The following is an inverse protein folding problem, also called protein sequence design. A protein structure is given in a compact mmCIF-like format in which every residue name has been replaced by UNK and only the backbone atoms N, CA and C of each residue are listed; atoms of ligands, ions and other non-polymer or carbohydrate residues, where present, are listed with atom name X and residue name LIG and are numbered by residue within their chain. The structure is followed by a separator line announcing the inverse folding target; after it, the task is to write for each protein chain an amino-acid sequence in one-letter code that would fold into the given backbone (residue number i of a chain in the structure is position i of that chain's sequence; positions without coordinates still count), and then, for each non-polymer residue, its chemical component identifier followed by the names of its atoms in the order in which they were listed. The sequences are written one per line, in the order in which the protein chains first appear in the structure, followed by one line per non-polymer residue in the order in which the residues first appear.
data_IF_461678118297
#
_entry.id   IF_461678118297
#
_cell.length_a   1.000
_cell.length_b   1.000
_cell.length_c   1.000
_cell.angle_alpha   90.00
_cell.angle_beta   90.00
_cell.angle_gamma   90.00
#
_symmetry.space_group_name_H-M   'P 1'
#
loop_
_entity.id
_entity.type
_entity.pdbx_description
1 polymer ?
#
# COMPACT_ATOMS: atom_id res chain seq x y z
N UNK A 1 4.59 19.48 -17.47
CA UNK A 1 2.81 19.34 -17.73
C UNK A 1 2.30 19.68 -16.73
N UNK A 2 1.12 20.01 -16.42
CA UNK A 2 0.18 20.13 -15.30
C UNK A 2 -0.59 18.45 -15.09
N UNK A 3 -0.29 17.86 -14.02
CA UNK A 3 -1.11 16.65 -13.25
C UNK A 3 -2.11 16.94 -13.01
N UNK A 4 -3.27 16.37 -13.10
CA UNK A 4 -4.16 15.94 -12.52
C UNK A 4 -4.46 15.20 -11.77
N UNK A 5 -5.55 15.09 -10.41
CA UNK A 5 -5.81 13.78 -9.86
C UNK A 5 -7.49 13.65 -9.47
N UNK A 6 -7.34 12.31 -9.36
CA UNK A 6 -8.81 11.45 -9.61
C UNK A 6 -8.47 10.57 -8.26
N UNK A 7 -10.11 10.88 -8.10
CA UNK A 7 -10.14 9.52 -6.90
C UNK A 7 -11.64 8.75 -7.34
N UNK A 8 -11.76 7.16 -6.99
CA UNK A 8 -12.94 6.33 -7.06
C UNK A 8 -13.85 6.49 -6.47
N UNK A 9 -14.97 6.57 -7.11
CA UNK A 9 -16.44 6.38 -6.39
C UNK A 9 -16.92 5.36 -6.60
N UNK A 10 -18.03 5.35 -5.89
CA UNK A 10 -19.02 3.59 -6.23
C UNK A 10 -19.81 3.47 -8.06
N UNK A 11 -18.94 4.97 -8.30
CA UNK A 11 -19.44 4.76 -9.95
C UNK A 11 -18.60 5.44 -11.00
N UNK A 12 -17.28 5.10 -10.45
CA UNK A 12 -15.87 5.14 -11.32
C UNK A 12 -15.16 6.07 -10.88
N UNK A 13 -14.03 6.28 -12.12
CA UNK A 13 -12.76 7.26 -11.49
C UNK A 13 -13.14 8.91 -11.62
N UNK A 14 -13.55 10.23 -10.49
CA UNK A 14 -13.79 11.25 -11.07
C UNK A 14 -12.64 12.17 -10.57
N UNK A 15 -12.22 13.34 -11.69
CA UNK A 15 -11.61 14.31 -11.61
C UNK A 15 -11.47 15.13 -10.33
N UNK A 16 -10.56 15.60 -9.87
CA UNK A 16 -10.96 16.29 -8.52
C UNK A 16 -10.48 17.72 -9.14
N UNK A 17 -10.74 19.24 -7.76
CA UNK A 17 -10.16 20.66 -8.57
C UNK A 17 -9.19 20.65 -8.25
N UNK A 18 -8.76 21.97 -8.61
CA UNK A 18 -6.88 22.64 -8.94
C UNK A 18 -6.73 23.21 -7.81
N UNK A 19 -7.44 22.68 -6.58
CA UNK A 19 -6.63 22.89 -5.22
C UNK A 19 -5.28 22.07 -5.12
N UNK A 20 -5.06 20.80 -5.71
CA UNK A 20 -4.16 19.90 -5.14
C UNK A 20 -2.38 19.97 -6.52
N UNK A 21 -2.79 21.33 -6.91
CA UNK A 21 -1.17 21.83 -8.14
C UNK A 21 -0.47 21.78 -7.47
N UNK A 22 0.38 21.63 -6.09
CA UNK A 22 1.45 21.84 -5.64
C UNK A 22 2.15 20.43 -5.51
N UNK A 23 1.48 19.53 -6.14
CA UNK A 23 2.11 17.83 -6.10
C UNK A 23 1.61 18.14 -7.67
N UNK A 24 2.29 18.34 -9.06
CA UNK A 24 2.17 17.88 -9.83
C UNK A 24 2.62 16.78 -10.13
N UNK A 25 1.63 15.48 -9.97
CA UNK A 25 2.47 14.11 -10.22
C UNK A 25 2.55 13.83 -11.41
N UNK A 26 3.92 13.12 -12.00
CA UNK A 26 3.96 12.65 -13.14
C UNK A 26 2.76 11.70 -13.29
N UNK A 27 2.87 10.71 -14.59
CA UNK A 27 2.16 9.73 -14.33
C UNK A 27 2.72 8.77 -14.23
N UNK A 28 4.33 8.70 -13.98
CA UNK A 28 5.23 7.77 -13.12
C UNK A 28 4.83 7.92 -11.51
N UNK A 29 4.54 8.96 -11.54
CA UNK A 29 4.63 9.07 -9.80
C UNK A 29 4.03 8.27 -8.84
N UNK A 30 4.09 7.57 -7.72
CA UNK A 30 3.06 6.82 -7.07
C UNK A 30 2.01 7.27 -6.82
N UNK A 31 0.96 6.26 -6.62
CA UNK A 31 -0.10 7.11 -6.48
C UNK A 31 -0.45 7.15 -5.26
N UNK A 32 -1.01 7.74 -4.97
CA UNK A 32 -1.33 8.84 -3.03
C UNK A 32 -3.12 9.33 -2.87
N UNK A 33 -3.24 9.68 -1.55
CA UNK A 33 -4.75 9.81 -1.39
C UNK A 33 -5.88 8.36 -1.60
N UNK A 34 -5.30 7.15 -1.32
CA UNK A 34 -5.74 6.24 -1.85
C UNK A 34 -6.19 5.39 -0.50
N UNK A 35 -7.33 4.62 -0.27
CA UNK A 35 -7.35 3.94 1.19
C UNK A 35 -6.90 2.41 0.66
N UNK A 36 -7.03 1.56 2.15
CA UNK A 36 -7.14 0.21 2.24
C UNK A 36 -7.46 -0.27 0.97
N UNK A 37 -9.01 0.38 1.72
CA UNK A 37 -10.26 -0.34 0.44
C UNK A 37 -10.29 0.04 -0.88
N UNK A 38 -10.28 0.89 -1.34
CA UNK A 38 -9.42 1.51 -2.65
C UNK A 38 -8.18 0.38 -3.29
N UNK A 39 -7.21 0.22 -2.39
CA UNK A 39 -6.20 -0.66 -2.99
C UNK A 39 -6.71 -2.39 -3.49
N UNK A 40 -7.49 -2.62 -2.96
CA UNK A 40 -8.33 -3.93 -2.87
C UNK A 40 -9.20 -4.36 -3.91
N UNK A 41 -10.32 -3.09 -4.09
CA UNK A 41 -10.47 -2.85 -5.10
C UNK A 41 -10.70 -2.60 -6.07
N UNK A 42 -9.28 -1.80 -6.31
CA UNK A 42 -8.06 -1.77 -7.68
C UNK A 42 -7.35 -3.03 -8.31
N UNK A 43 -6.98 -4.29 -6.63
CA UNK A 43 -6.50 -5.47 -7.40
C UNK A 43 -7.55 -6.53 -7.65
N UNK A 44 -8.61 -6.79 -7.42
CA UNK A 44 -10.17 -7.18 -7.56
C UNK A 44 -10.10 -6.71 -9.47
N UNK A 45 -10.56 -5.83 -9.50
CA UNK A 45 -10.23 -5.05 -10.90
C UNK A 45 -9.52 -5.95 -11.79
N UNK A 46 -8.15 -5.44 -11.42
CA UNK A 46 -6.88 -5.66 -11.68
C UNK A 46 -6.84 -7.38 -12.19
N UNK A 47 -6.87 -7.99 -11.16
CA UNK A 47 -7.23 -9.97 -11.37
C UNK A 47 -8.27 -9.94 -12.61
N UNK A 48 -9.28 -9.68 -12.42
CA UNK A 48 -10.59 -10.11 -12.79
C UNK A 48 -10.47 -9.41 -14.60
N UNK A 49 -9.31 -7.84 -14.72
CA UNK A 49 -9.21 -7.74 -15.75
C UNK A 49 -7.92 -8.69 -17.16
N UNK A 50 -7.49 -9.40 -16.13
CA UNK A 50 -6.09 -10.29 -16.17
C UNK A 50 -6.71 -11.87 -16.57
N UNK A 51 -7.95 -12.05 -16.48
CA UNK A 51 -7.91 -13.58 -15.80
C UNK A 51 -7.15 -14.16 -15.04
N UNK A 52 -6.95 -13.60 -14.03
CA UNK A 52 -6.48 -14.14 -12.61
C UNK A 52 -6.99 -14.60 -11.68
N UNK A 53 -6.94 -15.59 -11.13
CA UNK A 53 -7.46 -16.46 -9.98
C UNK A 53 -6.69 -16.31 -8.95
N UNK A 54 -7.34 -16.20 -7.47
CA UNK A 54 -6.47 -16.09 -5.87
C UNK A 54 -5.30 -16.63 -6.12
N UNK A 55 -4.52 -18.00 -6.62
CA UNK A 55 -3.90 -18.48 -6.37
C UNK A 55 -2.83 -17.48 -7.54
N UNK A 56 -3.04 -17.45 -8.44
CA UNK A 56 -1.63 -16.07 -9.32
C UNK A 56 -2.24 -14.58 -9.43
N UNK A 57 -3.22 -14.51 -8.55
CA UNK A 57 -3.76 -13.02 -8.28
C UNK A 57 -2.66 -11.88 -7.56
N UNK A 58 -2.67 -10.93 -8.02
CA UNK A 58 -1.86 -9.61 -7.34
C UNK A 58 -2.85 -9.54 -6.14
N UNK A 59 -1.91 -8.93 -5.46
CA UNK A 59 -2.31 -8.85 -4.08
C UNK A 59 -1.07 -7.24 -3.53
N UNK A 60 -1.90 -6.84 -2.10
CA UNK A 60 -1.30 -6.27 -1.30
C UNK A 60 -0.29 -7.02 -0.67
N UNK A 61 0.97 -6.56 -0.85
CA UNK A 61 2.50 -7.55 0.63
C UNK A 61 2.22 -7.73 1.57
N UNK A 62 2.61 -8.62 2.43
CA UNK A 62 2.00 -8.51 3.74
C UNK A 62 3.43 -7.69 3.98
N UNK A 63 3.19 -7.83 5.29
CA UNK A 63 4.27 -6.43 6.19
C UNK A 63 5.70 -7.47 5.75
N UNK A 64 5.55 -8.16 6.29
CA UNK A 64 6.90 -9.34 6.44
C UNK A 64 7.55 -8.87 4.95
N UNK A 65 6.82 -9.52 3.59
CA UNK A 65 7.28 -10.00 2.30
C UNK A 65 7.61 -7.89 2.08
N UNK A 66 7.45 -7.03 2.60
CA UNK A 66 7.68 -5.45 2.70
C UNK A 66 9.12 -5.57 2.87
N UNK A 67 9.34 -5.70 4.16
CA UNK A 67 10.03 -5.79 4.76
C UNK A 67 11.66 -6.38 4.05
N UNK A 68 11.14 -7.52 3.60
CA UNK A 68 12.56 -8.70 3.23
C UNK A 68 12.82 -8.15 1.73
N UNK A 69 11.81 -7.40 0.83
CA UNK A 69 11.71 -6.70 -0.23
C UNK A 69 12.73 -5.73 -0.01
N UNK A 70 12.27 -4.40 1.00
CA UNK A 70 13.14 -3.76 1.00
C UNK A 70 14.63 -3.75 1.80
N UNK A 71 14.49 -4.79 2.55
CA UNK A 71 15.71 -5.37 2.86
C UNK A 71 17.35 -5.96 2.23
N UNK A 72 16.60 -6.19 0.82
CA UNK A 72 16.97 -7.03 -0.32
C UNK A 72 17.40 -6.29 -1.28
N UNK A 73 16.80 -5.00 -1.18
CA UNK A 73 16.97 -3.81 -2.22
C UNK A 73 16.26 -3.85 -3.81
N UNK A 74 15.20 -5.00 -3.43
CA UNK A 74 14.32 -5.37 -4.43
C UNK A 74 13.41 -3.79 -4.71
N UNK A 75 12.87 -3.38 -3.68
CA UNK A 75 11.97 -2.35 -3.94
C UNK A 75 13.37 -1.07 -3.55
N UNK A 76 12.80 0.26 -4.19
CA UNK A 76 14.00 1.53 -3.70
C UNK A 76 13.91 1.71 -2.11
N UNK A 77 14.90 2.10 -1.91
CA UNK A 77 14.50 3.02 -0.95
C UNK A 77 14.31 4.54 -0.70
N UNK A 78 13.42 4.76 -1.67
CA UNK A 78 12.17 6.02 -1.64
C UNK A 78 10.92 5.80 -2.27
N UNK A 79 10.25 6.62 -2.13
CA UNK A 79 9.59 8.01 -1.92
C UNK A 79 8.94 8.27 -0.58
N UNK A 80 9.19 8.13 0.37
CA UNK A 80 8.83 8.75 1.62
C UNK A 80 7.13 8.94 1.35
N UNK A 81 6.52 7.78 1.15
CA UNK A 81 4.85 7.16 1.03
C UNK A 81 4.92 6.07 2.36
N UNK A 82 4.03 6.28 3.18
CA UNK A 82 3.88 5.24 3.98
C UNK A 82 2.85 3.86 2.90
N UNK A 83 3.15 3.01 2.45
CA UNK A 83 2.21 1.84 1.89
C UNK A 83 1.89 0.77 2.60
N UNK A 84 0.02 0.84 2.47
CA UNK A 84 -0.14 -0.40 2.76
C UNK A 84 0.21 -1.36 2.39
N UNK A 85 -0.12 -2.72 3.68
CA UNK A 85 0.19 -3.77 3.72
C UNK A 85 -1.37 -4.37 3.87
N UNK A 86 -1.51 -6.06 3.55
CA UNK A 86 -2.86 -6.32 3.79
C UNK A 86 -3.06 -6.60 5.30
N UNK A 87 -1.64 -6.72 6.12
CA UNK A 87 -1.85 -6.67 7.49
C UNK A 87 -2.57 -5.96 8.28
N UNK A 88 -3.35 -6.59 9.02
CA UNK A 88 -4.12 -5.51 10.66
C UNK A 88 -3.07 -5.41 11.41
N UNK A 89 -3.42 -4.19 11.73
CA UNK A 89 -2.26 -3.60 12.98
C UNK A 89 -2.41 -4.33 14.03
N UNK A 90 -1.52 -5.07 15.12
CA UNK A 90 -1.32 -5.66 16.15
C UNK A 90 -0.03 -4.75 17.03
N UNK A 91 -0.45 -4.16 18.26
CA UNK A 91 0.13 -3.80 19.05
C UNK A 91 1.40 -4.13 19.70
N UNK A 92 2.19 -5.69 19.29
CA UNK A 92 3.00 -6.45 19.44
C UNK A 92 3.30 -7.47 18.34
N UNK A 93 4.46 -7.83 18.08
CA UNK A 93 4.54 -8.86 16.70
C UNK A 93 4.96 -10.95 17.45
N UNK A 94 4.61 -10.46 18.45
CA UNK A 94 5.34 -11.74 18.77
C UNK A 94 4.35 -12.55 18.41
N UNK A 95 3.02 -13.18 17.96
CA UNK A 95 2.18 -14.13 17.26
C UNK A 95 2.29 -13.83 15.74
N UNK A 96 3.00 -13.01 15.34
CA UNK A 96 3.25 -12.66 14.14
C UNK A 96 3.19 -13.98 13.12
N UNK A 97 2.70 -14.45 11.88
CA UNK A 97 3.04 -15.62 10.79
C UNK A 97 4.87 -15.61 10.72
N UNK A 98 5.29 -16.81 10.67
CA UNK A 98 6.53 -16.37 10.45
C UNK A 98 7.11 -17.01 9.05
N UNK A 99 6.02 -17.35 8.16
CA UNK A 99 5.84 -17.95 6.78
C UNK A 99 5.57 -16.44 5.93
N UNK A 100 5.81 -15.57 6.29
CA UNK A 100 5.73 -14.70 5.61
C UNK A 100 4.08 -14.05 5.16
N UNK A 101 3.50 -14.87 5.96
CA UNK A 101 1.54 -14.68 5.16
C UNK A 101 1.58 -13.29 6.10
N UNK A 102 0.22 -12.38 5.59
CA UNK A 102 -0.86 -11.94 5.74
C UNK A 102 -0.99 -11.61 7.17
N UNK A 103 -0.98 -11.23 8.53
CA UNK A 103 -1.61 -11.19 9.94
C UNK A 103 -2.97 -10.80 9.49
N UNK A 104 -3.77 -11.73 9.20
CA UNK A 104 -5.19 -10.71 9.00
C UNK A 104 -6.08 -11.26 10.28
N UNK A 105 -5.32 -12.17 10.90
CA UNK A 105 -6.51 -12.48 12.16
C UNK A 105 -6.04 -12.15 13.83
N UNK A 106 -6.84 -11.77 14.45
CA UNK A 106 -6.22 -11.23 15.72
C UNK A 106 -6.22 -9.34 16.34
N UNK A 107 -5.83 -9.14 15.01
CA UNK A 107 -5.70 -7.29 14.78
C UNK A 107 -6.38 -6.45 15.27
N UNK A 108 -6.60 -5.38 15.70
CA UNK A 108 -7.80 -4.51 15.25
C UNK A 108 -8.31 -4.30 14.12
N UNK A 109 -9.45 -4.20 14.68
CA UNK A 109 -10.92 -4.62 13.21
C UNK A 109 -10.36 -2.98 12.42
N UNK A 110 -10.43 -3.25 10.71
CA UNK A 110 -10.73 -2.25 10.05
C UNK A 110 -9.50 -1.50 10.30
N UNK A 111 -8.29 -2.24 10.89
CA UNK A 111 -7.19 -0.64 10.81
C UNK A 111 -5.71 -1.49 10.45
N UNK A 112 -5.21 -1.50 9.03
CA UNK A 112 -4.27 -1.95 8.54
C UNK A 112 -3.04 -1.13 8.37
N UNK A 113 -2.08 -1.90 8.54
CA UNK A 113 -0.37 -1.51 8.74
C UNK A 113 0.09 -0.99 7.27
N UNK A 114 0.63 0.05 8.00
CA UNK A 114 1.36 0.82 6.61
C UNK A 114 3.10 0.79 7.31
N UNK A 115 4.08 0.50 6.03
CA UNK A 115 5.09 0.41 5.48
C UNK A 115 6.37 1.90 5.43
N UNK A 116 7.00 2.18 5.70
CA UNK A 116 8.17 3.23 4.57
C UNK A 116 7.98 3.94 5.48
N UNK A 117 7.62 4.54 6.01
CA UNK A 117 8.03 5.92 6.97
C UNK A 117 8.08 7.15 5.68
N UNK A 118 6.96 8.05 6.31
CA UNK A 118 7.02 9.47 4.77
C UNK A 118 8.37 10.04 5.43
N UNK A 119 8.88 10.62 4.53
CA UNK A 119 10.48 11.38 4.72
C UNK A 119 9.90 12.79 4.82
N UNK A 120 8.71 13.04 4.77
CA UNK A 120 8.48 14.50 5.16
C UNK A 120 8.07 15.09 6.46
N UNK A 121 8.88 14.10 7.52
CA UNK A 121 8.84 14.83 8.94
C UNK A 121 9.85 14.81 9.87
N UNK A 122 10.76 13.66 9.32
CA UNK A 122 12.33 13.58 9.69
C UNK A 122 13.29 13.14 9.10
N UNK A 123 14.30 14.20 8.23
CA UNK A 123 15.14 13.06 8.19
C UNK A 123 16.26 12.22 8.76
N UNK A 124 16.40 11.10 8.77
CA UNK A 124 17.14 10.23 9.81
C UNK A 124 16.87 9.57 10.91
N UNK A 125 15.38 9.25 10.95
CA UNK A 125 14.68 8.40 11.90
C UNK A 125 13.99 6.78 11.06
N UNK A 126 13.75 6.90 10.01
CA UNK A 126 13.35 5.74 9.32
C UNK A 126 13.83 4.11 8.86
N UNK A 127 13.45 3.36 10.08
CA UNK A 127 14.01 2.18 9.79
C UNK A 127 13.26 1.03 9.45
N UNK A 128 13.61 0.09 8.68
CA UNK A 128 12.76 -0.59 8.29
C UNK A 128 11.80 -1.54 8.93
N UNK A 129 12.18 -1.27 10.14
CA UNK A 129 10.72 -1.94 11.04
C UNK A 129 10.07 -1.02 11.43
N UNK A 130 9.76 0.11 11.04
CA UNK A 130 8.90 1.37 11.31
C UNK A 130 7.68 0.68 10.75
N UNK A 131 6.72 1.08 11.18
CA UNK A 131 5.39 0.32 11.09
C UNK A 131 4.14 1.42 11.44
N UNK A 132 3.15 1.83 10.74
CA UNK A 132 2.09 2.69 11.55
C UNK A 132 0.73 1.70 11.36
N UNK A 133 -0.33 2.28 12.11
CA UNK A 133 -1.57 1.63 11.77
C UNK A 133 -2.68 2.39 11.11
N UNK A 134 -3.87 2.62 10.18
CA UNK A 134 -4.31 3.36 10.25
C UNK A 134 -5.57 2.75 9.57
N UNK A 135 -6.82 3.54 9.79
CA UNK A 135 -8.18 2.92 9.19
C UNK A 135 -8.31 2.83 7.51
N UNK A 136 -9.40 1.53 7.38
CA UNK A 136 -8.79 1.26 6.02
C UNK A 136 -9.43 1.71 4.86
N UNK A 137 -10.09 2.85 5.96
CA UNK A 137 -11.01 3.43 4.78
C UNK A 137 -10.02 5.06 4.72
N UNK A 138 -9.31 5.21 5.22
CA UNK A 138 -7.90 6.65 5.47
C UNK A 138 -7.73 6.79 4.05
N UNK A 139 -7.64 7.77 3.99
CA UNK A 139 -6.91 8.82 2.51
C UNK A 139 -5.72 9.40 2.71
N UNK A 140 -4.66 9.65 2.16
CA UNK A 140 -3.72 10.61 2.50
C UNK A 140 -3.25 10.71 1.62
N UNK A 141 -2.01 12.13 1.45
CA UNK A 141 -1.36 12.32 0.30
C UNK A 141 0.08 11.94 0.46
N UNK A 142 0.31 11.01 1.82
CA UNK A 142 1.59 10.65 1.89
C UNK A 142 1.71 8.90 2.27
N UNK A 143 0.57 8.38 1.76
CA UNK A 143 0.01 6.98 1.32
C UNK A 143 -0.72 6.51 0.31
N UNK A 144 0.41 5.47 -0.18
CA UNK A 144 0.24 4.85 -1.38
C UNK A 144 0.39 3.28 -1.42
N UNK A 145 0.02 2.53 -1.95
CA UNK A 145 0.81 0.81 -1.92
C UNK A 145 1.53 0.34 -3.28
N UNK A 146 1.70 -0.78 -2.83
CA UNK A 146 2.67 -1.70 -3.71
C UNK A 146 1.44 -3.45 -3.96
N UNK A 147 1.92 -3.77 -5.31
CA UNK A 147 1.25 -4.72 -5.21
C UNK A 147 2.54 -5.77 -5.15
N UNK A 148 1.84 -7.03 -4.71
CA UNK A 148 2.82 -8.20 -4.88
C UNK A 148 2.11 -9.34 -5.59
N UNK A 149 2.46 -10.76 -6.30
CA UNK A 149 2.12 -11.95 -6.66
C UNK A 149 3.08 -13.04 -6.29
N UNK A 150 2.46 -14.23 -6.67
CA UNK A 150 3.03 -15.09 -5.96
C UNK A 150 3.31 -16.02 -7.55
N UNK A 151 4.73 -16.15 -7.61
CA UNK A 151 5.05 -16.86 -8.93
C UNK A 151 4.88 -18.71 -8.60
N UNK A 152 3.81 -18.68 -9.78
CA UNK A 152 3.54 -19.97 -9.86
C UNK A 152 4.79 -20.38 -10.62
N UNK A 153 5.59 -21.33 -9.84
CA UNK A 153 6.79 -22.39 -10.71
C UNK A 153 5.42 -23.58 -10.86
N UNK A 154 6.11 -23.87 -12.51
CA UNK A 154 5.34 -24.85 -13.51
C UNK A 154 6.75 -26.10 -13.05
#
# INVERSE_FOLDING_TARGET
MRGVAYAWSDVGWQKLDDAWVKLSPSADDPVRCVSWDDARAYLKWLNAKLGLNEAAGYRLPSETEWEFAQGSGAIPARDGLWEWCEDLWHPSRDLAPVDGSAWTLGGLAGVHVNKGGGHIFEPGAVRRADRNGNAANMRSSVIGFRVARTMVTN
#
